data_IF_896617179256
#
_entry.id   IF_896617179256
#
_cell.length_a   1.000
_cell.length_b   1.000
_cell.length_c   1.000
_cell.angle_alpha   90.00
_cell.angle_beta   90.00
_cell.angle_gamma   90.00
#
_symmetry.space_group_name_H-M   'P 1'
#
loop_
_entity.id
_entity.type
_entity.pdbx_description
1 polymer ?
#
# COMPACT_ATOMS: atom_id res chain seq x y z
N UNK A 1 -13.78 -16.44 -19.12
CA UNK A 1 -14.03 -15.87 -17.90
C UNK A 1 -12.74 -16.20 -16.84
N UNK A 2 -12.08 -14.40 -16.91
CA UNK A 2 -10.88 -14.07 -16.33
C UNK A 2 -11.89 -14.44 -15.22
N UNK A 3 -10.35 -15.76 -14.52
CA UNK A 3 -10.68 -15.72 -13.15
C UNK A 3 -9.41 -14.73 -12.10
N UNK A 4 -10.07 -13.48 -12.13
CA UNK A 4 -9.76 -12.55 -11.42
C UNK A 4 -9.44 -13.17 -9.87
N UNK A 5 -7.99 -13.37 -9.42
CA UNK A 5 -7.86 -14.20 -8.06
C UNK A 5 -8.66 -12.81 -7.31
N UNK A 6 -9.26 -13.52 -6.39
CA UNK A 6 -10.25 -12.94 -5.26
C UNK A 6 -9.23 -11.68 -4.48
N UNK A 7 -9.66 -10.41 -4.16
CA UNK A 7 -8.64 -10.12 -3.19
C UNK A 7 -8.61 -10.98 -1.71
N UNK A 8 -7.80 -10.84 -1.46
CA UNK A 8 -7.83 -11.71 0.21
C UNK A 8 -8.23 -10.79 1.08
N UNK A 9 -9.56 -10.94 1.95
CA UNK A 9 -10.12 -10.50 2.99
C UNK A 9 -9.06 -9.28 3.78
N UNK A 10 -9.44 -8.27 3.73
CA UNK A 10 -8.73 -7.09 4.60
C UNK A 10 -9.59 -6.61 5.98
N UNK A 11 -10.04 -6.44 6.76
CA UNK A 11 -10.69 -5.72 7.91
C UNK A 11 -10.14 -5.06 8.43
N UNK A 12 -10.91 -3.93 9.30
CA UNK A 12 -10.53 -2.95 10.04
C UNK A 12 -9.66 -1.86 9.13
N UNK A 13 -8.87 -1.09 9.87
CA UNK A 13 -7.83 -0.13 9.57
C UNK A 13 -7.07 -0.63 8.31
N UNK A 14 -6.82 -2.11 7.86
CA UNK A 14 -5.80 -2.80 6.85
C UNK A 14 -7.19 -2.34 5.63
N UNK A 15 -8.06 -2.27 5.72
CA UNK A 15 -9.16 -2.45 4.32
C UNK A 15 -9.31 -0.61 4.21
N UNK A 16 -9.42 0.15 5.19
CA UNK A 16 -9.68 1.57 5.29
C UNK A 16 -8.47 2.06 4.72
N UNK A 17 -6.70 1.32 5.09
CA UNK A 17 -6.10 1.84 4.22
C UNK A 17 -5.67 1.76 3.03
N UNK A 18 -6.10 0.06 2.39
CA UNK A 18 -5.80 0.00 1.00
C UNK A 18 -7.30 0.61 0.41
N UNK A 19 -8.55 0.43 0.64
CA UNK A 19 -9.52 1.28 0.25
C UNK A 19 -8.87 2.64 -0.48
N UNK A 20 -8.13 3.47 0.62
CA UNK A 20 -7.72 5.01 0.50
C UNK A 20 -6.64 5.02 -0.58
N UNK A 21 -5.45 3.61 -0.51
CA UNK A 21 -4.51 4.20 -1.69
C UNK A 21 -5.37 3.66 -2.94
N UNK A 22 -6.50 2.62 -2.82
CA UNK A 22 -6.98 2.42 -4.09
C UNK A 22 -7.64 3.67 -4.82
N UNK A 23 -8.36 4.67 -4.09
CA UNK A 23 -8.89 5.99 -4.16
C UNK A 23 -7.44 6.76 -5.09
N UNK A 24 -6.98 6.61 -4.10
CA UNK A 24 -5.69 7.70 -4.44
C UNK A 24 -5.11 7.43 -5.97
N UNK A 25 -5.17 5.79 -6.01
CA UNK A 25 -4.56 5.35 -7.13
C UNK A 25 -5.41 5.60 -8.73
N UNK A 26 -6.79 5.23 -8.48
CA UNK A 26 -7.56 6.09 -9.67
C UNK A 26 -7.08 7.22 -10.38
N UNK A 27 -6.68 8.59 -9.33
CA UNK A 27 -6.32 10.00 -9.34
C UNK A 27 -5.41 9.98 -9.63
N UNK A 28 -4.66 8.79 -9.38
CA UNK A 28 -2.99 9.01 -9.82
C UNK A 28 -2.35 9.68 -9.38
N UNK A 29 -2.65 9.85 -8.52
CA UNK A 29 -1.71 10.57 -6.53
C UNK A 29 -1.61 9.55 -5.94
N UNK A 30 -0.43 9.49 -5.57
CA UNK A 30 0.71 8.53 -4.69
C UNK A 30 0.07 9.52 -3.01
N UNK A 31 0.02 8.02 -2.07
CA UNK A 31 -0.33 8.93 -0.53
C UNK A 31 0.91 8.79 0.16
N UNK A 32 0.78 9.87 0.94
CA UNK A 32 1.73 10.04 2.22
C UNK A 32 1.54 9.57 3.09
N UNK A 33 2.58 8.86 4.31
CA UNK A 33 2.31 8.57 5.17
C UNK A 33 1.56 9.42 6.28
N UNK A 34 2.20 11.38 6.12
CA UNK A 34 1.46 11.92 7.05
C UNK A 34 0.04 11.81 7.11
N UNK A 35 -0.48 11.86 5.62
CA UNK A 35 -1.96 11.82 5.21
C UNK A 35 -2.35 10.69 6.05
N UNK A 36 -1.93 9.50 5.83
CA UNK A 36 -2.91 8.52 6.51
C UNK A 36 -3.26 8.85 7.72
N UNK A 37 -2.01 9.31 8.53
CA UNK A 37 -1.95 9.30 10.04
C UNK A 37 -2.96 10.80 10.25
N UNK A 38 -2.72 11.86 9.67
CA UNK A 38 -3.00 13.33 10.17
C UNK A 38 -4.76 13.29 9.46
N UNK A 39 -4.89 12.69 8.78
CA UNK A 39 -6.13 13.23 7.44
C UNK A 39 -6.66 11.88 8.03
N UNK A 40 -6.47 10.47 7.42
CA UNK A 40 -7.19 9.59 8.05
C UNK A 40 -7.63 8.92 9.03
N UNK A 41 -6.76 9.46 10.79
CA UNK A 41 -6.57 9.29 11.81
C UNK A 41 -6.02 7.77 11.51
N UNK A 42 -5.29 7.17 10.41
CA UNK A 42 -4.82 5.59 11.29
C UNK A 42 -3.34 5.24 11.94
N UNK A 43 -3.58 5.62 12.60
CA UNK A 43 -2.39 5.44 13.72
C UNK A 43 -1.38 3.94 12.82
N UNK A 44 0.24 4.18 12.95
CA UNK A 44 1.27 3.38 12.64
C UNK A 44 0.36 2.71 10.88
N UNK A 45 0.71 3.68 10.42
CA UNK A 45 0.20 3.83 8.56
C UNK A 45 1.25 2.84 8.13
N UNK A 46 2.34 2.97 8.13
CA UNK A 46 3.48 2.00 8.29
C UNK A 46 3.08 0.41 8.01
N UNK A 47 2.61 0.17 9.47
CA UNK A 47 2.29 -0.93 10.38
C UNK A 47 1.52 -1.67 9.61
N UNK A 48 0.43 -0.72 9.08
CA UNK A 48 -0.73 -1.29 8.34
C UNK A 48 -0.19 -1.43 6.83
N UNK A 49 0.54 -1.11 6.17
CA UNK A 49 0.79 -1.36 5.02
C UNK A 49 1.76 -2.38 5.20
N UNK A 50 2.50 -3.10 5.71
CA UNK A 50 3.50 -3.76 6.05
C UNK A 50 2.67 -5.07 6.10
N UNK A 51 1.22 -5.24 6.85
CA UNK A 51 0.72 -6.67 6.62
C UNK A 51 -0.17 -6.54 5.42
N UNK A 52 -0.43 -5.70 4.64
CA UNK A 52 -0.68 -5.80 3.30
C UNK A 52 0.34 -6.45 2.44
N UNK A 53 1.79 -5.96 2.40
CA UNK A 53 2.38 -6.76 1.77
C UNK A 53 2.43 -7.70 2.22
N UNK A 54 2.47 -8.29 3.49
CA UNK A 54 2.72 -9.52 4.23
C UNK A 54 1.21 -10.61 3.63
N UNK A 55 -0.15 -10.21 3.05
CA UNK A 55 -0.68 -10.50 2.41
C UNK A 55 -0.59 -10.68 1.03
N UNK A 56 0.38 -10.22 0.40
CA UNK A 56 0.53 -10.09 -0.85
C UNK A 56 0.37 -8.53 -1.74
N UNK A 57 -0.17 -7.51 -1.21
CA UNK A 57 -0.50 -6.69 -1.88
C UNK A 57 0.93 -6.36 -2.91
N UNK A 58 0.32 -5.30 -3.78
CA UNK A 58 1.44 -4.89 -4.64
C UNK A 58 1.79 -2.99 -4.31
N UNK A 59 2.10 -3.20 -2.62
CA UNK A 59 2.25 -1.49 -2.66
C UNK A 59 3.91 -1.19 -2.71
N UNK A 60 3.91 -0.09 -3.67
CA UNK A 60 5.33 0.16 -3.57
C UNK A 60 5.23 1.53 -2.24
N UNK A 61 6.85 1.65 -2.01
CA UNK A 61 6.88 2.54 -0.80
C UNK A 61 8.10 3.35 -1.30
N UNK A 62 8.12 4.82 -1.35
CA UNK A 62 9.34 5.55 -2.02
C UNK A 62 9.49 6.82 -1.06
N UNK A 63 10.62 6.49 -0.69
CA UNK A 63 11.28 7.54 0.23
C UNK A 63 11.35 8.89 -0.49
N UNK A 64 10.43 10.15 -0.03
CA UNK A 64 10.80 11.43 -0.81
C UNK A 64 11.46 12.46 0.19
N UNK A 65 12.67 12.64 -0.14
CA UNK A 65 13.62 13.23 0.96
C UNK A 65 12.70 14.83 1.46
N UNK A 66 12.07 15.57 0.02
CA UNK A 66 11.38 16.90 0.92
C UNK A 66 9.74 16.32 0.39
N UNK A 67 8.41 17.22 1.00
CA UNK A 67 7.27 16.97 0.47
C UNK A 67 6.59 18.59 1.15
N UNK A 68 6.02 19.06 0.29
CA UNK A 68 5.47 19.50 1.21
C UNK A 68 4.09 19.41 1.59
N UNK A 69 3.47 19.39 2.65
CA UNK A 69 2.15 18.89 3.61
C UNK A 69 1.44 19.84 4.26
N UNK A 70 0.54 20.57 4.42
CA UNK A 70 0.23 21.54 5.30
C UNK A 70 0.95 22.90 5.52
N UNK A 71 1.26 23.21 4.29
CA UNK A 71 1.95 24.31 4.25
C UNK A 71 3.26 24.45 5.13
N UNK A 72 3.91 22.77 5.35
CA UNK A 72 4.99 22.49 6.33
C UNK A 72 5.85 21.66 5.26
N UNK A 73 7.30 22.39 5.14
CA UNK A 73 8.20 21.40 4.02
C UNK A 73 8.66 19.92 5.38
N UNK A 74 8.27 19.10 5.03
CA UNK A 74 8.78 17.85 5.95
C UNK A 74 9.95 16.89 4.83
N UNK A 75 10.59 16.04 5.64
CA UNK A 75 12.11 15.81 5.02
C UNK A 75 11.52 14.39 5.31
N UNK A 76 12.58 13.30 4.74
CA UNK A 76 11.94 11.99 4.36
C UNK A 76 11.07 11.10 4.37
N UNK A 77 10.00 11.33 3.89
CA UNK A 77 8.75 11.23 4.00
C UNK A 77 8.37 9.73 3.27
N UNK A 78 7.55 8.70 3.84
CA UNK A 78 7.01 7.81 3.08
C UNK A 78 6.18 8.38 2.25
N UNK A 79 6.07 7.84 0.99
CA UNK A 79 5.02 7.75 -0.47
C UNK A 79 4.47 6.84 -0.23
N UNK A 80 3.34 5.89 -0.54
CA UNK A 80 2.89 5.28 -0.78
C UNK A 80 1.91 4.79 -2.40
N UNK A 81 2.31 4.25 -2.96
CA UNK A 81 1.67 3.42 -4.22
C UNK A 81 0.97 2.25 -4.39
N UNK A 82 -0.29 2.12 -4.77
CA UNK A 82 -0.15 0.67 -5.60
C UNK A 82 0.57 0.85 -6.51
N UNK A 83 0.99 -0.54 -6.86
CA UNK A 83 1.45 -1.16 -8.12
C UNK A 83 0.66 -2.20 -8.95
N UNK A 84 0.80 -2.05 -10.15
CA UNK A 84 0.69 -3.31 -11.12
C UNK A 84 0.63 -4.01 -11.22
N UNK A 85 0.08 -5.21 -11.52
CA UNK A 85 -0.91 -5.66 -11.09
C UNK A 85 -1.36 -5.46 -9.39
N UNK A 86 -2.47 -5.03 -8.58
CA UNK A 86 -2.82 -4.55 -7.10
C UNK A 86 -2.60 -5.69 -6.13
N UNK A 87 -2.43 -7.07 -6.76
CA UNK A 87 -2.94 -8.40 -6.56
C UNK A 87 -3.22 -9.35 -7.12
N UNK A 88 -2.11 -10.79 -6.92
CA UNK A 88 -0.80 -10.82 -6.15
C UNK A 88 0.33 -10.13 -6.23
N UNK A 89 1.07 -9.33 -5.85
CA UNK A 89 2.21 -8.78 -6.03
C UNK A 89 3.05 -10.09 -7.07
N UNK A 90 3.87 -9.35 -8.30
CA UNK A 90 4.88 -10.44 -8.84
C UNK A 90 5.48 -11.43 -7.72
N UNK A 91 6.12 -10.10 -6.49
CA UNK A 91 7.48 -11.13 -5.58
C UNK A 91 6.79 -11.76 -4.99
N UNK A 92 5.24 -11.79 -4.29
CA UNK A 92 4.66 -13.01 -3.51
C UNK A 92 3.90 -13.96 -4.60
N UNK A 93 3.63 -14.09 -5.79
CA UNK A 93 3.82 -14.70 -6.43
C UNK A 93 5.12 -15.97 -6.83
N UNK A 94 6.46 -15.08 -6.98
CA UNK A 94 7.51 -15.79 -7.26
C UNK A 94 7.86 -16.55 -5.75
N UNK A 95 7.50 -16.13 -4.89
CA UNK A 95 7.70 -16.74 -3.60
C UNK A 95 6.85 -17.81 -3.10
N UNK A 96 5.78 -17.80 -3.28
CA UNK A 96 4.74 -19.14 -3.86
C UNK A 96 5.59 -20.32 -4.17
N UNK A 97 5.97 -19.92 -5.21
CA UNK A 97 6.33 -21.10 -6.22
C UNK A 97 7.43 -21.73 -5.35
N UNK A 98 8.48 -20.79 -5.20
CA UNK A 98 9.88 -21.19 -4.21
C UNK A 98 9.46 -22.38 -3.31
N UNK A 99 8.07 -22.08 -2.33
CA UNK A 99 8.32 -23.10 -1.55
C UNK A 99 7.24 -24.36 -1.71
N UNK A 100 6.76 -24.58 -2.57
CA UNK A 100 6.47 -25.35 -3.45
C UNK A 100 7.17 -26.51 -4.19
N UNK A 101 8.64 -26.12 -4.08
CA UNK A 101 9.55 -27.07 -4.83
C UNK A 101 10.26 -27.56 -3.36
N UNK A 102 10.54 -27.40 -2.20
CA UNK A 102 10.99 -28.39 -1.13
C UNK A 102 10.22 -29.70 -0.14
#
# INVERSE_FOLDING_TARGET
MSHFPQLPIVSGQCADVLDILQQHQRSNQPVISFYLTADCAIPEAAARIHDLRCKGFNIKTTVLPEVLYRGKTRRKVAQYSLGSPLWPSPEYVAKANKSKRE
#
